data_IF_889640239926
#
_entry.id   IF_889640239926
#
_cell.length_a   1.000
_cell.length_b   1.000
_cell.length_c   1.000
_cell.angle_alpha   90.00
_cell.angle_beta   90.00
_cell.angle_gamma   90.00
#
_symmetry.space_group_name_H-M   'P 1'
#
loop_
_entity.id
_entity.type
_entity.pdbx_description
1 polymer ?
#
# COMPACT_ATOMS: atom_id res chain seq x y z
N UNK A 1 -3.32 17.46 14.60
CA UNK A 1 -2.15 16.59 14.77
C UNK A 1 -2.07 15.72 15.89
N UNK A 2 -1.69 14.42 15.47
CA UNK A 2 -1.98 13.34 16.29
C UNK A 2 -0.98 13.05 17.17
N UNK A 3 -1.29 12.79 18.76
CA UNK A 3 -0.19 12.63 19.69
C UNK A 3 0.51 11.01 19.64
N UNK A 4 1.16 11.41 20.36
CA UNK A 4 2.22 9.97 19.89
C UNK A 4 1.24 8.53 20.70
N UNK A 5 0.11 9.09 21.60
CA UNK A 5 -0.52 8.43 22.61
C UNK A 5 -1.92 8.09 21.45
N UNK A 6 -2.23 8.75 20.88
CA UNK A 6 -3.42 8.17 19.80
C UNK A 6 -2.57 7.71 18.41
N UNK A 7 -1.39 7.63 18.10
CA UNK A 7 -0.37 7.20 17.15
C UNK A 7 -0.57 4.97 18.07
N UNK A 8 -0.44 5.58 19.29
CA UNK A 8 -0.09 3.77 20.04
C UNK A 8 -1.68 3.59 19.93
N UNK A 9 -2.83 4.23 19.99
CA UNK A 9 -4.43 3.73 20.57
C UNK A 9 -4.14 3.02 18.47
N UNK A 10 -4.27 3.95 17.80
CA UNK A 10 -4.44 3.38 15.95
C UNK A 10 -4.13 2.07 15.87
N UNK A 11 -2.55 1.81 16.56
CA UNK A 11 -1.53 0.78 16.10
C UNK A 11 -2.57 -0.48 17.25
N UNK A 12 -2.75 0.07 18.49
CA UNK A 12 -3.79 -1.30 19.23
C UNK A 12 -5.15 -1.34 18.63
N UNK A 13 -6.09 -0.65 17.85
CA UNK A 13 -6.98 -0.99 17.04
C UNK A 13 -6.63 -2.10 15.95
N UNK A 14 -5.54 -0.89 15.12
CA UNK A 14 -4.57 -2.76 13.95
C UNK A 14 -4.54 -3.62 14.53
N UNK A 15 -4.17 -4.02 15.78
CA UNK A 15 -3.89 -5.45 16.14
C UNK A 15 -5.24 -6.01 16.99
N UNK A 16 -5.99 -5.24 17.43
CA UNK A 16 -7.22 -5.89 17.44
C UNK A 16 -8.15 -6.68 16.50
N UNK A 17 -8.16 -5.66 15.29
CA UNK A 17 -8.49 -6.13 14.14
C UNK A 17 -7.79 -7.63 13.70
N UNK A 18 -6.26 -7.29 13.48
CA UNK A 18 -5.74 -8.55 13.48
C UNK A 18 -5.92 -9.80 13.69
N UNK A 19 -6.04 -9.37 14.67
CA UNK A 19 -6.71 -10.73 15.88
C UNK A 19 -8.19 -11.39 15.89
N UNK A 20 -9.16 -10.21 15.24
CA UNK A 20 -10.50 -10.79 14.91
C UNK A 20 -10.24 -11.50 13.61
N UNK A 21 -9.46 -10.81 12.57
CA UNK A 21 -9.15 -11.42 11.40
C UNK A 21 -9.92 -10.46 10.21
N UNK A 22 -8.96 -10.87 9.01
CA UNK A 22 -9.29 -9.99 7.42
C UNK A 22 -10.38 -10.84 6.97
N UNK A 23 -11.59 -10.11 6.17
CA UNK A 23 -12.76 -10.96 5.22
C UNK A 23 -11.85 -11.85 4.38
N UNK A 24 -10.67 -11.49 4.35
CA UNK A 24 -9.94 -12.95 3.58
C UNK A 24 -9.53 -13.83 4.19
N UNK A 25 -10.05 -13.77 5.80
CA UNK A 25 -9.51 -15.18 6.30
C UNK A 25 -8.29 -15.09 7.49
N UNK A 26 -7.60 -14.24 6.79
CA UNK A 26 -6.58 -14.03 7.35
C UNK A 26 -6.47 -13.46 8.62
N UNK A 27 -5.65 -13.93 10.11
CA UNK A 27 -6.03 -13.22 11.05
C UNK A 27 -4.25 -13.53 11.31
N UNK A 28 -3.71 -12.50 12.83
CA UNK A 28 -2.64 -12.81 13.25
C UNK A 28 -2.61 -11.92 14.04
N UNK A 29 -2.11 -12.44 15.73
CA UNK A 29 -1.37 -11.84 16.70
C UNK A 29 -0.24 -10.69 16.67
N UNK A 30 -0.28 -9.53 15.83
CA UNK A 30 0.90 -8.73 15.73
C UNK A 30 1.22 -8.03 16.92
N UNK A 31 2.70 -8.41 17.55
CA UNK A 31 3.39 -8.26 18.24
C UNK A 31 2.87 -6.92 18.91
N UNK A 32 3.86 -6.08 20.32
CA UNK A 32 3.50 -4.90 20.58
C UNK A 32 4.94 -3.93 19.84
N UNK A 33 4.42 -2.99 19.01
CA UNK A 33 5.00 -1.90 18.52
C UNK A 33 5.45 -0.91 18.97
N UNK A 34 6.80 -1.19 18.86
CA UNK A 34 7.64 0.34 19.24
C UNK A 34 7.37 1.34 18.42
N UNK A 35 6.88 2.28 18.63
CA UNK A 35 7.14 3.91 17.95
C UNK A 35 8.88 4.69 18.18
N UNK A 36 9.40 4.97 16.96
CA UNK A 36 10.76 5.55 17.02
C UNK A 36 9.83 6.57 16.12
N UNK A 37 10.14 7.73 16.76
CA UNK A 37 10.03 9.16 15.85
C UNK A 37 11.22 9.63 15.48
N UNK A 38 11.83 9.48 14.50
CA UNK A 38 12.82 10.29 14.41
C UNK A 38 13.52 11.51 14.17
N UNK A 39 14.85 12.02 14.69
CA UNK A 39 14.76 13.25 14.28
C UNK A 39 15.52 13.21 12.96
N UNK A 40 15.67 14.58 12.54
CA UNK A 40 15.89 15.14 11.19
C UNK A 40 17.45 14.58 10.84
N UNK A 41 18.70 14.43 12.11
CA UNK A 41 19.78 13.77 11.81
C UNK A 41 19.88 12.42 11.41
N UNK A 42 18.83 11.98 11.75
CA UNK A 42 19.18 10.22 11.52
C UNK A 42 17.64 9.42 11.02
N UNK A 43 17.43 10.46 9.93
CA UNK A 43 16.74 9.99 9.18
C UNK A 43 16.94 8.77 7.87
N UNK A 44 16.08 8.32 7.49
CA UNK A 44 16.33 7.35 6.49
C UNK A 44 15.82 7.65 5.20
N UNK A 45 16.76 7.61 4.00
CA UNK A 45 16.14 7.86 2.93
C UNK A 45 15.22 6.57 2.32
N UNK A 46 14.06 6.72 2.70
CA UNK A 46 13.42 5.45 1.97
C UNK A 46 13.09 5.46 1.04
N UNK A 47 12.56 4.02 -0.07
CA UNK A 47 12.42 4.65 -1.26
C UNK A 47 11.20 5.14 -1.84
N UNK A 48 11.07 5.97 -2.88
CA UNK A 48 9.79 6.69 -3.01
C UNK A 48 9.68 7.69 -1.77
N UNK A 49 10.03 8.32 -1.03
CA UNK A 49 9.89 9.20 0.02
C UNK A 49 9.24 9.04 0.64
N UNK A 50 9.42 7.63 1.37
CA UNK A 50 8.02 6.69 2.71
C UNK A 50 8.57 7.66 4.05
N UNK A 51 7.48 7.94 4.66
CA UNK A 51 7.29 8.72 6.14
C UNK A 51 7.89 8.22 6.96
N UNK A 52 7.12 7.05 6.71
CA UNK A 52 7.21 5.64 8.15
C UNK A 52 7.31 4.67 7.17
N UNK A 53 8.11 3.93 8.07
CA UNK A 53 8.93 2.25 7.56
C UNK A 53 8.32 1.24 8.71
N UNK A 54 8.02 0.09 9.06
CA UNK A 54 8.35 -1.12 9.34
C UNK A 54 9.29 -1.96 9.55
N UNK A 55 10.50 -1.94 10.74
CA UNK A 55 11.86 -2.17 10.58
C UNK A 55 11.91 -4.04 10.56
N UNK A 56 11.19 -4.39 9.22
CA UNK A 56 11.36 -5.88 9.44
C UNK A 56 12.86 -6.46 9.51
N UNK A 57 13.24 -7.89 9.03
CA UNK A 57 14.46 -7.92 9.53
C UNK A 57 15.83 -7.23 8.70
N UNK A 58 14.98 -7.46 6.97
CA UNK A 58 16.18 -6.95 6.56
C UNK A 58 16.61 -5.29 6.63
N UNK A 59 15.26 -4.70 6.71
CA UNK A 59 15.58 -3.35 7.30
C UNK A 59 16.50 -2.97 8.68
N UNK A 60 16.27 -4.02 9.48
CA UNK A 60 17.17 -3.75 10.92
C UNK A 60 18.62 -4.01 10.45
N UNK A 61 18.52 -5.28 9.82
CA UNK A 61 20.52 -5.68 9.30
C UNK A 61 21.20 -4.58 8.43
N UNK A 62 20.36 -3.85 8.01
CA UNK A 62 20.93 -2.38 6.93
C UNK A 62 20.79 -1.43 8.14
N UNK A 63 19.99 -0.96 8.53
CA UNK A 63 20.59 0.38 9.02
C UNK A 63 19.96 0.32 10.95
N UNK A 64 19.80 -0.73 11.06
CA UNK A 64 20.36 -0.54 12.70
C UNK A 64 21.33 -0.08 13.56
N UNK A 65 22.45 -0.21 12.89
CA UNK A 65 23.47 0.32 13.65
C UNK A 65 24.19 2.23 13.85
N UNK A 66 22.87 2.32 12.81
CA UNK A 66 22.57 3.93 13.02
C UNK A 66 20.99 4.05 13.98
N UNK A 67 20.44 3.45 14.35
CA UNK A 67 19.35 3.44 15.43
C UNK A 67 19.43 1.98 16.38
N UNK A 68 20.32 2.65 17.31
CA UNK A 68 20.31 1.40 18.38
C UNK A 68 18.84 1.42 18.94
N UNK A 69 17.97 1.86 19.25
CA UNK A 69 16.81 1.66 19.58
C UNK A 69 15.54 0.51 18.94
N UNK A 70 16.01 0.64 17.94
CA UNK A 70 15.28 -0.31 16.91
C UNK A 70 15.33 -1.75 17.08
N UNK A 71 14.01 -2.45 17.03
CA UNK A 71 13.55 -3.94 17.26
C UNK A 71 13.36 -4.89 15.87
N UNK A 72 13.37 -5.30 15.32
CA UNK A 72 13.12 -6.14 14.46
C UNK A 72 11.93 -6.51 14.44
N UNK A 73 11.07 -6.43 13.33
CA UNK A 73 9.64 -6.94 13.33
C UNK A 73 8.48 -6.13 14.42
N UNK A 74 9.62 -5.12 15.64
CA UNK A 74 8.51 -4.61 16.31
C UNK A 74 8.70 -3.19 16.30
N UNK A 75 9.24 -2.36 15.52
CA UNK A 75 9.68 -1.30 15.68
C UNK A 75 8.98 -0.60 13.87
N UNK A 76 8.20 0.36 14.28
CA UNK A 76 7.74 1.51 13.15
C UNK A 76 8.71 2.23 13.19
N UNK A 77 9.18 3.09 12.31
CA UNK A 77 10.25 4.45 12.69
C UNK A 77 9.38 5.44 11.50
N UNK A 78 9.54 7.03 12.12
CA UNK A 78 8.38 7.83 11.60
C UNK A 78 8.65 9.13 11.60
N UNK A 79 9.20 9.77 10.26
CA UNK A 79 9.62 11.04 9.81
C UNK A 79 8.56 12.15 10.89
N UNK A 80 9.34 12.77 11.45
CA UNK A 80 8.54 14.07 12.11
C UNK A 80 7.68 14.98 10.70
N UNK A 81 8.08 14.67 9.42
CA UNK A 81 7.47 15.33 8.40
C UNK A 81 6.21 14.43 8.15
N UNK A 82 5.68 13.41 8.67
CA UNK A 82 4.37 12.67 8.74
C UNK A 82 3.31 13.43 9.46
N UNK A 83 4.13 13.84 10.70
CA UNK A 83 2.86 14.26 11.67
C UNK A 83 2.34 16.11 11.25
N UNK A 84 2.77 16.49 10.37
CA UNK A 84 2.41 18.06 9.74
C UNK A 84 1.64 17.30 8.68
N UNK A 85 1.45 15.93 8.26
CA UNK A 85 -0.04 15.90 7.21
C UNK A 85 -1.00 15.58 7.69
N UNK A 86 -1.94 15.90 6.89
CA UNK A 86 -3.85 15.42 7.27
C UNK A 86 -4.06 14.16 8.30
N UNK A 87 -4.44 14.62 9.46
CA UNK A 87 -4.82 13.53 10.48
C UNK A 87 -4.92 11.62 9.40
N UNK A 88 -5.84 11.60 8.29
CA UNK A 88 -5.94 10.86 7.82
C UNK A 88 -4.84 10.52 7.04
N UNK A 89 -4.08 10.83 6.96
CA UNK A 89 -2.76 10.72 6.02
C UNK A 89 -1.95 9.95 6.74
N UNK A 90 -2.13 10.55 8.09
CA UNK A 90 -1.32 9.79 9.36
C UNK A 90 -1.67 8.34 9.51
N UNK A 91 -2.97 8.29 9.99
CA UNK A 91 -3.24 6.95 10.70
C UNK A 91 -3.53 6.02 9.07
N UNK A 92 -3.55 6.41 7.88
CA UNK A 92 -3.66 5.54 7.07
C UNK A 92 -1.70 4.93 7.10
N UNK A 93 -0.86 6.05 6.90
CA UNK A 93 0.17 5.31 6.88
C UNK A 93 0.78 4.63 8.18
N UNK A 94 0.10 4.84 9.44
CA UNK A 94 0.34 3.90 10.35
C UNK A 94 -0.45 2.42 10.57
N UNK A 95 -1.30 2.33 9.28
CA UNK A 95 -2.25 1.12 9.60
C UNK A 95 -1.43 0.57 8.54
N UNK A 96 -0.50 1.06 7.22
CA UNK A 96 -0.64 0.74 6.02
C UNK A 96 0.97 -0.01 6.75
N UNK A 97 1.91 0.56 7.34
CA UNK A 97 2.90 -0.06 8.20
C UNK A 97 2.46 -1.23 9.41
N UNK A 98 1.82 -0.60 10.24
CA UNK A 98 0.70 -1.93 10.96
C UNK A 98 0.49 -3.09 9.69
N UNK A 99 0.29 -3.32 8.70
CA UNK A 99 -0.30 -4.05 7.90
C UNK A 99 0.88 -4.95 7.76
N UNK A 100 2.29 -4.27 7.24
CA UNK A 100 3.59 -4.98 7.31
C UNK A 100 3.81 -5.89 8.53
N UNK A 101 3.31 -5.62 9.35
CA UNK A 101 3.75 -6.13 10.75
C UNK A 101 2.70 -7.24 10.89
N UNK A 102 1.58 -7.43 10.71
CA UNK A 102 0.68 -8.75 10.53
C UNK A 102 0.88 -9.35 9.64
N UNK A 103 1.13 -8.67 8.12
CA UNK A 103 1.84 -9.51 7.27
C UNK A 103 2.87 -10.85 7.66
N UNK A 104 3.81 -10.11 8.22
CA UNK A 104 4.80 -11.23 9.43
C UNK A 104 4.46 -12.02 10.11
N UNK A 105 3.68 -11.17 10.98
CA UNK A 105 2.68 -12.41 11.99
C UNK A 105 2.02 -13.38 11.55
N UNK A 106 1.26 -12.89 10.29
CA UNK A 106 0.66 -13.85 9.62
C UNK A 106 1.18 -15.09 9.14
N UNK A 107 2.27 -14.74 8.79
CA UNK A 107 3.64 -15.82 7.58
C UNK A 107 3.31 -15.61 6.71
N UNK A 108 2.54 -14.28 6.31
CA UNK A 108 2.57 -14.29 4.27
C UNK A 108 3.24 -14.00 3.54
N UNK A 109 3.24 -13.56 2.60
CA UNK A 109 4.72 -12.54 1.94
C UNK A 109 4.19 -11.09 2.71
N UNK A 110 5.44 -10.45 2.79
CA UNK A 110 5.71 -9.05 3.14
C UNK A 110 5.74 -8.35 2.01
N UNK A 111 4.65 -8.05 1.20
CA UNK A 111 4.58 -7.16 0.25
C UNK A 111 3.32 -6.04 0.23
N UNK A 112 3.86 -5.10 -0.47
CA UNK A 112 2.88 -4.01 -0.41
C UNK A 112 1.22 -4.40 -0.30
N UNK A 113 1.23 -4.85 -1.86
CA UNK A 113 -0.69 -5.67 -2.03
C UNK A 113 -1.10 -6.41 -0.88
N UNK A 114 0.08 -6.79 -0.08
CA UNK A 114 -0.94 -7.57 1.08
C UNK A 114 -0.85 -6.56 2.14
N UNK A 115 0.04 -5.44 2.71
CA UNK A 115 0.20 -4.54 3.32
C UNK A 115 -1.32 -3.74 3.31
N UNK A 116 -1.46 -3.27 1.63
CA UNK A 116 -2.56 -2.58 1.11
C UNK A 116 -4.24 -3.12 1.92
N UNK A 117 -4.40 -4.47 1.56
CA UNK A 117 -5.44 -5.59 1.96
C UNK A 117 -5.71 -5.04 2.88
N UNK A 118 -4.84 -4.97 4.75
CA UNK A 118 -4.66 -4.71 5.79
C UNK A 118 -5.07 -2.82 5.83
N UNK A 119 -4.66 -2.00 5.01
CA UNK A 119 -4.50 -0.76 4.90
C UNK A 119 -6.47 -0.67 4.35
N UNK A 120 -6.93 -1.19 3.47
CA UNK A 120 -8.10 -0.76 3.38
C UNK A 120 -9.12 -1.71 4.27
N UNK A 121 -9.19 -2.64 4.43
CA UNK A 121 -10.28 -3.62 5.48
C UNK A 121 -10.22 -2.53 6.45
N UNK A 122 -8.83 -2.91 7.48
CA UNK A 122 -8.76 -1.53 8.69
C UNK A 122 -9.00 -0.21 8.60
N UNK A 123 -9.17 1.10 7.55
CA UNK A 123 -9.52 1.68 7.81
C UNK A 123 -11.29 1.62 7.27
N UNK A 124 -12.03 0.69 6.46
CA UNK A 124 -12.92 0.49 6.64
C UNK A 124 -13.69 0.21 8.06
N UNK A 125 -13.14 -0.52 8.87
CA UNK A 125 -13.74 -1.37 10.04
C UNK A 125 -13.25 -0.19 11.34
N UNK A 126 -12.74 0.64 10.76
CA UNK A 126 -12.40 1.75 11.66
C UNK A 126 -13.44 2.90 11.77
N UNK A 127 -13.62 3.13 10.36
CA UNK A 127 -14.61 4.16 9.89
C UNK A 127 -16.31 3.69 10.65
N UNK A 128 -16.64 2.24 9.99
CA UNK A 128 -17.95 1.29 10.60
C UNK A 128 -17.97 1.57 12.03
N UNK A 129 -16.69 1.66 13.00
CA UNK A 129 -16.94 1.38 14.27
C UNK A 129 -17.21 2.86 14.85
N UNK A 130 -17.13 4.08 14.09
CA UNK A 130 -17.16 5.59 14.54
C UNK A 130 -15.83 5.57 14.86
N UNK A 131 -15.12 5.02 15.01
CA UNK A 131 -13.53 5.14 15.83
C UNK A 131 -12.51 6.21 14.70
N UNK A 132 -12.93 6.47 13.36
CA UNK A 132 -12.32 7.50 12.83
C UNK A 132 -12.28 8.97 13.60
N UNK A 133 -14.15 8.80 13.42
CA UNK A 133 -13.95 9.98 14.24
C UNK A 133 -13.75 10.88 15.82
N UNK A 134 -13.36 9.79 16.33
CA UNK A 134 -12.50 10.10 17.67
C UNK A 134 -11.46 10.57 17.73
N UNK A 135 -10.74 10.47 16.12
CA UNK A 135 -9.79 11.10 16.08
C UNK A 135 -9.99 12.32 14.78
N UNK A 136 -10.81 12.66 14.49
CA UNK A 136 -11.18 13.97 14.19
C UNK A 136 -11.01 13.65 12.33
N UNK A 137 -11.62 12.35 12.32
CA UNK A 137 -11.59 11.77 10.57
C UNK A 137 -12.45 11.36 10.15
N UNK A 138 -13.93 12.34 9.32
CA UNK A 138 -14.92 11.93 8.88
C UNK A 138 -14.92 11.14 7.52
N UNK A 139 -15.53 10.69 6.72
CA UNK A 139 -16.00 9.66 5.86
C UNK A 139 -15.29 10.83 4.57
N UNK A 140 -15.66 11.82 4.04
CA UNK A 140 -15.31 12.69 3.37
C UNK A 140 -13.38 12.40 3.58
N UNK A 141 -12.73 12.62 4.66
CA UNK A 141 -11.72 12.62 4.89
C UNK A 141 -11.08 10.78 4.69
N UNK A 142 -12.08 9.84 4.41
CA UNK A 142 -11.81 8.79 4.38
C UNK A 142 -11.51 8.73 2.59
N UNK A 143 -12.91 9.10 2.39
CA UNK A 143 -12.67 9.59 0.36
C UNK A 143 -12.14 9.95 -0.12
N UNK A 144 -11.19 11.04 0.62
CA UNK A 144 -10.09 11.59 0.16
C UNK A 144 -8.70 11.34 -0.37
N UNK A 145 -9.07 10.23 1.12
CA UNK A 145 -7.43 9.40 1.31
C UNK A 145 -7.28 8.10 0.42
N UNK A 146 -8.81 7.58 0.54
CA UNK A 146 -8.81 6.11 -1.33
C UNK A 146 -8.15 6.75 -1.94
N UNK A 147 -8.88 8.29 -2.72
CA UNK A 147 -8.78 8.73 -4.05
C UNK A 147 -7.38 8.77 -3.87
N UNK A 148 -6.36 9.36 -2.95
CA UNK A 148 -5.14 9.69 -3.41
C UNK A 148 -4.31 8.35 -3.17
N UNK A 149 -4.60 7.36 -2.85
CA UNK A 149 -4.17 5.93 -2.50
C UNK A 149 -4.37 5.04 -3.96
N UNK A 150 -5.35 5.56 -4.53
CA UNK A 150 -5.83 4.63 -5.32
C UNK A 150 -5.03 3.75 -6.79
N UNK A 151 -4.03 5.15 -6.99
CA UNK A 151 -2.56 4.59 -7.79
C UNK A 151 -1.69 3.35 -7.42
N UNK A 152 -1.38 3.61 -6.25
CA UNK A 152 -0.98 2.73 -5.12
C UNK A 152 -1.53 1.64 -5.49
N UNK A 153 -2.56 1.23 -5.05
CA UNK A 153 -2.79 -0.01 -5.16
C UNK A 153 -3.73 -0.75 -6.60
N UNK A 154 -3.37 -0.26 -7.48
CA UNK A 154 -3.00 -0.38 -8.82
C UNK A 154 -1.88 -1.12 -8.82
N UNK A 155 -0.77 -0.54 -8.36
CA UNK A 155 0.14 -1.05 -8.68
C UNK A 155 0.67 -2.85 -8.03
N UNK A 156 -0.10 -3.38 -7.74
CA UNK A 156 -0.47 -4.76 -7.00
C UNK A 156 -1.95 -5.36 -7.50
N UNK A 157 -2.33 -5.29 -8.77
CA UNK A 157 -3.74 -5.77 -9.63
C UNK A 157 -3.95 -7.20 -9.68
N UNK A 158 -2.22 -7.78 -9.47
CA UNK A 158 -2.36 -9.14 -9.78
C UNK A 158 -3.04 -10.01 -8.24
N UNK A 159 -2.91 -9.10 -7.33
CA UNK A 159 -3.56 -9.79 -6.43
C UNK A 159 -5.29 -9.78 -6.62
N UNK A 160 -5.81 -10.40 -6.90
CA UNK A 160 -7.05 -10.69 -6.52
C UNK A 160 -7.98 -10.46 -6.17
N UNK A 161 -7.83 -10.46 -4.79
CA UNK A 161 -8.03 -9.94 -3.59
C UNK A 161 -8.34 -8.17 -3.50
N UNK A 162 -6.70 -7.97 -3.32
CA UNK A 162 -6.98 -6.74 -3.42
C UNK A 162 -7.93 -6.03 -4.75
N UNK A 163 -7.65 -6.65 -5.86
CA UNK A 163 -8.40 -5.77 -7.43
C UNK A 163 -10.06 -5.72 -6.62
N UNK A 164 -10.32 -6.82 -5.87
CA UNK A 164 -12.22 -6.99 -5.43
C UNK A 164 -12.83 -5.98 -4.59
N UNK A 165 -11.03 -5.44 -3.76
CA UNK A 165 -11.24 -4.20 -2.27
C UNK A 165 -11.49 -3.40 -3.10
N UNK A 166 -10.31 -2.78 -4.18
CA UNK A 166 -10.62 -2.06 -4.67
C UNK A 166 -11.53 -1.06 -5.55
N UNK A 167 -12.27 -2.06 -6.45
CA UNK A 167 -13.14 -2.57 -6.43
C UNK A 167 -14.85 -1.90 -5.54
N UNK A 168 -14.74 -2.12 -5.08
CA UNK A 168 -15.80 -1.97 -3.69
C UNK A 168 -15.59 -0.99 -3.42
N UNK A 169 -14.44 -0.11 -3.13
CA UNK A 169 -13.69 1.53 -2.48
C UNK A 169 -14.57 1.77 -3.32
N UNK A 170 -14.00 1.78 -4.65
CA UNK A 170 -14.34 2.52 -5.50
C UNK A 170 -15.71 3.22 -6.02
N UNK A 171 -16.46 1.89 -5.84
CA UNK A 171 -18.07 1.88 -5.80
C UNK A 171 -18.27 2.52 -4.60
N UNK A 172 -18.47 2.32 -3.26
CA UNK A 172 -18.74 2.77 -1.91
C UNK A 172 -18.85 4.82 -2.17
N UNK A 173 -17.46 5.05 -2.31
CA UNK A 173 -16.70 6.15 -1.77
C UNK A 173 -17.52 7.18 -3.45
N UNK A 174 -17.57 6.38 -4.25
CA UNK A 174 -17.69 7.15 -5.82
C UNK A 174 -16.35 7.72 -6.24
N UNK A 175 -14.96 7.17 -6.25
CA UNK A 175 -13.75 7.40 -6.55
C UNK A 175 -13.26 7.50 -8.25
N UNK A 176 -12.71 8.70 -8.46
CA UNK A 176 -12.20 8.58 -9.70
C UNK A 176 -11.34 7.49 -10.37
N UNK A 177 -11.32 6.39 -11.66
CA UNK A 177 -10.85 5.03 -11.52
C UNK A 177 -10.73 5.53 -12.99
N UNK A 178 -9.37 6.77 -13.53
CA UNK A 178 -8.96 6.44 -14.46
C UNK A 178 -8.61 5.30 -15.64
N UNK A 179 -8.66 4.07 -15.08
CA UNK A 179 -8.45 2.89 -15.22
C UNK A 179 -9.72 1.91 -15.96
N UNK A 180 -10.72 2.47 -15.70
CA UNK A 180 -12.21 2.10 -15.90
C UNK A 180 -13.00 2.78 -17.02
N UNK A 181 -12.09 4.78 -16.98
CA UNK A 181 -12.66 5.40 -17.94
C UNK A 181 -11.83 4.94 -19.30
N UNK A 182 -10.77 4.52 -19.21
CA UNK A 182 -10.31 4.43 -20.01
C UNK A 182 -10.60 2.80 -20.97
N UNK A 183 -11.16 1.39 -20.06
CA UNK A 183 -11.86 0.53 -20.67
C UNK A 183 -13.20 0.72 -21.07
N UNK A 184 -13.99 1.61 -20.59
CA UNK A 184 -15.37 1.88 -20.93
C UNK A 184 -15.19 2.73 -22.01
N UNK A 185 -14.33 3.66 -22.69
CA UNK A 185 -14.05 4.41 -23.63
C UNK A 185 -13.21 3.74 -24.85
N UNK A 186 -12.94 2.58 -24.98
CA UNK A 186 -12.29 1.55 -25.60
C UNK A 186 -13.21 0.75 -26.24
N UNK A 187 -13.89 0.27 -25.20
CA UNK A 187 -15.71 -0.42 -25.63
C UNK A 187 -16.54 0.22 -26.58
N UNK A 188 -17.03 1.42 -26.18
CA UNK A 188 -17.63 2.34 -27.20
C UNK A 188 -17.26 2.55 -28.22
N UNK A 189 -15.46 2.51 -28.60
CA UNK A 189 -14.87 2.57 -29.77
C UNK A 189 -15.16 1.36 -30.61
N UNK A 190 -15.10 0.28 -29.68
CA UNK A 190 -14.58 -1.02 -30.69
C UNK A 190 -16.39 -1.55 -30.87
N UNK A 191 -17.61 -0.91 -30.08
CA UNK A 191 -18.82 -0.91 -30.58
C UNK A 191 -18.92 0.07 -31.81
N UNK A 192 -18.19 0.89 -32.32
CA UNK A 192 -18.82 2.07 -33.46
C UNK A 192 -18.03 1.62 -34.88
N UNK A 193 -16.94 0.77 -34.28
CA UNK A 193 -15.99 0.07 -35.55
C UNK A 193 -16.65 -1.03 -35.62
N UNK A 194 -17.39 -1.50 -35.37
CA UNK A 194 -18.24 -3.27 -35.40
C UNK A 194 -19.75 -2.76 -36.11
N UNK A 195 -19.78 -1.69 -36.22
CA UNK A 195 -21.15 -1.28 -36.95
C UNK A 195 -20.33 -1.03 -38.58
N UNK A 196 -19.52 -0.04 -38.47
CA UNK A 196 -18.83 0.07 -40.31
C UNK A 196 -17.68 -1.02 -41.02
N UNK A 197 -18.15 -2.09 -40.00
CA UNK A 197 -17.22 -2.99 -41.19
C UNK A 197 -18.11 -4.57 -41.23
N UNK A 198 -19.17 -4.50 -41.79
CA UNK A 198 -19.91 -5.74 -42.56
C UNK A 198 -19.77 -5.57 -43.65
N UNK A 199 -18.60 -5.43 -44.24
CA UNK A 199 -18.49 -6.02 -45.72
C UNK A 199 -17.12 -5.70 -46.10
N UNK A 200 -16.38 -6.92 -46.10
CA UNK A 200 -15.13 -7.47 -47.02
C UNK A 200 -14.74 -8.64 -46.45
N UNK A 201 -14.45 -9.70 -46.93
CA UNK A 201 -13.86 -11.07 -47.10
C UNK A 201 -12.63 -11.50 -47.30
N UNK A 202 -11.41 -11.59 -46.77
CA UNK A 202 -10.25 -12.74 -46.93
C UNK A 202 -9.39 -12.20 -47.93
N UNK A 203 -8.11 -12.40 -47.79
CA UNK A 203 -6.98 -13.44 -47.15
C UNK A 203 -5.94 -13.03 -46.47
N UNK A 204 -5.17 -13.60 -45.34
CA UNK A 204 -4.03 -14.47 -45.53
C UNK A 204 -2.76 -14.14 -45.43
N UNK A 205 -1.89 -14.38 -44.49
CA UNK A 205 -0.41 -14.04 -44.86
C UNK A 205 0.46 -14.40 -43.34
N UNK A 206 0.47 -15.98 -43.57
CA UNK A 206 2.23 -16.59 -42.34
C UNK A 206 3.34 -16.03 -42.19
N UNK A 207 3.83 -15.92 -41.12
CA UNK A 207 4.97 -16.23 -40.37
C UNK A 207 5.35 -15.95 -39.04
N UNK A 208 5.56 -16.50 -37.87
CA UNK A 208 6.69 -17.16 -37.53
C UNK A 208 7.97 -16.40 -37.11
N UNK A 209 8.68 -16.52 -36.28
CA UNK A 209 8.59 -17.00 -34.99
C UNK A 209 9.26 -16.25 -33.65
N UNK A 210 9.41 -16.97 -32.45
CA UNK A 210 9.97 -16.73 -30.97
C UNK A 210 9.90 -15.85 -30.31
N UNK A 211 10.22 -15.41 -29.20
CA UNK A 211 10.79 -15.33 -28.05
C UNK A 211 10.14 -14.88 -26.72
N UNK A 212 10.38 -15.67 -25.69
CA UNK A 212 9.38 -15.37 -24.26
C UNK A 212 10.67 -14.20 -23.85
N UNK A 213 10.36 -13.04 -22.92
CA UNK A 213 11.30 -12.93 -22.23
C UNK A 213 11.42 -13.26 -20.64
N UNK A 214 12.83 -13.92 -20.34
CA UNK A 214 12.96 -14.50 -18.86
C UNK A 214 13.41 -13.28 -17.99
N UNK A 215 13.10 -13.26 -16.65
CA UNK A 215 12.82 -12.16 -16.20
C UNK A 215 14.01 -11.65 -15.31
N UNK A 216 15.27 -11.94 -15.87
CA UNK A 216 16.46 -11.58 -15.52
C UNK A 216 16.46 -9.84 -15.53
N UNK A 217 15.73 -9.45 -14.69
CA UNK A 217 15.98 -7.55 -15.45
C UNK A 217 16.05 -7.16 -13.98
N UNK A 218 15.71 -8.33 -13.11
CA UNK A 218 15.37 -7.90 -11.46
C UNK A 218 16.93 -7.51 -10.67
N UNK A 219 18.09 -8.16 -11.62
CA UNK A 219 19.11 -7.55 -10.60
C UNK A 219 20.04 -6.92 -11.29
N UNK A 220 19.87 -6.00 -12.15
CA UNK A 220 20.81 -4.84 -12.65
C UNK A 220 20.49 -3.90 -11.88
N UNK A 221 18.94 -3.24 -10.96
CA UNK A 221 19.18 -1.94 -10.59
C UNK A 221 19.66 -1.77 -9.08
N UNK A 222 20.13 -3.02 -8.50
CA UNK A 222 20.93 -3.37 -7.05
C UNK A 222 22.06 -2.69 -6.96
N UNK A 223 22.66 -2.48 -7.88
CA UNK A 223 24.41 -2.30 -8.34
C UNK A 223 24.70 -1.10 -8.61
N UNK A 224 24.07 0.16 -8.52
CA UNK A 224 23.96 1.24 -8.51
C UNK A 224 23.60 2.21 -7.71
N UNK A 225 23.90 1.85 -6.71
CA UNK A 225 24.02 2.26 -5.14
C UNK A 225 25.09 2.36 -3.96
N UNK A 226 26.35 2.21 -4.68
CA UNK A 226 27.58 1.77 -3.82
C UNK A 226 28.49 2.79 -4.47
N UNK A 227 28.13 4.30 -5.38
CA UNK A 227 29.34 4.64 -5.60
C UNK A 227 28.86 6.42 -5.63
N UNK A 228 28.22 7.03 -4.59
CA UNK A 228 28.27 8.55 -4.44
C UNK A 228 28.49 8.73 -2.97
N UNK A 229 28.93 8.03 -2.16
CA UNK A 229 29.55 9.25 -0.87
C UNK A 229 31.40 9.08 -1.12
N UNK A 230 31.10 10.21 -1.64
CA UNK A 230 33.02 10.88 -1.74
C UNK A 230 32.74 12.24 -1.12
N UNK A 231 33.91 12.42 0.46
CA UNK A 231 34.30 13.20 1.19
C UNK A 231 33.29 13.45 2.28
#
# INVERSE_FOLDING_TARGET
>A
MLTREQIREIIEECRRIGVSGLENGRRATIPFIKIDILRSNLNFTGALGNSAIFINKNTYNMLSQYHSGWVANKTIAIKESLLLKPTIDIIGTIVHETGHAFNVAAKIANSEGNAYIFEIEVILKLLESGKLLSFDCDRQEVERYFQSRLTNYHMDTRNTYLATLVGQIVEEFGLQDDRKEQHDKKLTSSEETKERTSQAKVPSLRLLFFATPDNSQWKKENNLILSRVGY
#
